data_IF_091497306292
#
_entry.id   IF_091497306292
#
_cell.length_a   1.000
_cell.length_b   1.000
_cell.length_c   1.000
_cell.angle_alpha   90.00
_cell.angle_beta   90.00
_cell.angle_gamma   90.00
#
_symmetry.space_group_name_H-M   'P 1'
#
loop_
_entity.id
_entity.type
_entity.pdbx_description
1 polymer ?
#
# COMPACT_ATOMS: atom_id res chain seq x y z
N UNK A 1 52.63 47.40 -3.95
CA UNK A 1 51.21 46.41 -4.11
C UNK A 1 51.46 45.82 -5.55
N UNK A 2 51.89 45.19 -6.13
CA UNK A 2 52.19 44.60 -7.46
C UNK A 2 51.02 44.35 -8.62
N UNK A 3 51.00 45.07 -9.55
CA UNK A 3 50.28 44.16 -10.44
C UNK A 3 49.92 42.37 -10.65
N UNK A 4 50.48 41.44 -10.01
CA UNK A 4 50.78 40.20 -9.96
C UNK A 4 49.48 39.44 -8.93
N UNK A 5 49.24 40.94 -7.74
CA UNK A 5 48.55 40.56 -6.59
C UNK A 5 47.02 40.69 -7.24
N UNK A 6 46.84 41.55 -8.18
CA UNK A 6 45.65 41.92 -8.87
C UNK A 6 45.10 41.09 -9.51
N UNK A 7 45.93 40.24 -10.41
CA UNK A 7 45.66 39.22 -11.30
C UNK A 7 45.39 37.42 -10.48
N UNK A 8 46.06 37.47 -9.89
CA UNK A 8 45.92 36.14 -8.95
C UNK A 8 44.44 36.28 -7.91
N UNK A 9 44.10 37.38 -7.45
CA UNK A 9 42.72 38.06 -6.70
C UNK A 9 41.36 37.74 -7.64
N UNK A 10 42.07 38.14 -9.25
CA UNK A 10 41.00 37.81 -10.03
C UNK A 10 40.69 36.76 -10.70
N UNK A 11 41.57 36.18 -10.71
CA UNK A 11 41.35 34.39 -10.97
C UNK A 11 40.84 33.77 -10.26
N UNK A 12 41.28 34.24 -8.81
CA UNK A 12 40.43 33.28 -7.21
C UNK A 12 39.11 33.08 -7.39
N UNK A 13 38.72 34.62 -7.52
CA UNK A 13 37.15 35.36 -8.20
C UNK A 13 36.38 34.37 -8.85
N UNK A 14 36.76 34.66 -10.28
CA UNK A 14 36.33 33.42 -11.56
C UNK A 14 36.32 32.37 -10.57
N UNK A 15 37.18 31.47 -10.74
CA UNK A 15 37.34 30.13 -10.39
C UNK A 15 36.13 29.73 -8.87
N UNK A 16 36.02 30.49 -7.95
CA UNK A 16 35.11 30.51 -7.11
C UNK A 16 33.46 30.90 -7.47
N UNK A 17 33.56 32.00 -8.47
CA UNK A 17 32.12 31.87 -9.10
C UNK A 17 31.95 30.90 -10.13
N UNK A 18 32.57 30.26 -11.13
CA UNK A 18 32.09 29.44 -11.91
C UNK A 18 31.57 28.11 -11.05
N UNK A 19 32.72 27.91 -9.58
CA UNK A 19 31.73 26.48 -8.96
C UNK A 19 31.08 26.54 -8.58
N UNK A 20 30.67 27.97 -7.91
CA UNK A 20 29.09 28.28 -7.08
C UNK A 20 28.10 27.99 -8.33
N UNK A 21 27.92 28.68 -9.34
CA UNK A 21 26.99 28.63 -10.78
C UNK A 21 27.37 26.87 -11.30
N UNK A 22 27.82 25.92 -11.01
CA UNK A 22 27.47 24.45 -11.26
C UNK A 22 27.60 24.47 -9.41
N UNK A 23 27.55 24.22 -8.70
CA UNK A 23 26.51 23.76 -7.62
C UNK A 23 25.14 24.28 -7.50
N UNK A 24 25.15 25.28 -8.29
CA UNK A 24 23.58 25.84 -7.99
C UNK A 24 22.63 25.16 -9.36
N UNK A 25 23.35 24.41 -10.46
CA UNK A 25 23.14 23.98 -11.71
C UNK A 25 22.69 22.41 -10.82
N UNK A 26 23.74 21.95 -10.07
CA UNK A 26 23.61 20.46 -9.83
C UNK A 26 22.34 20.56 -8.08
N UNK A 27 22.43 21.46 -7.81
CA UNK A 27 21.16 21.38 -7.06
C UNK A 27 19.78 21.40 -7.57
N UNK A 28 19.72 22.46 -8.38
CA UNK A 28 18.53 22.47 -9.60
C UNK A 28 18.03 21.85 -10.28
N UNK A 29 19.22 20.70 -11.11
CA UNK A 29 19.02 19.03 -11.54
C UNK A 29 18.37 17.93 -10.76
N UNK A 30 19.29 18.35 -9.32
CA UNK A 30 18.74 17.14 -7.79
C UNK A 30 17.57 17.10 -7.85
N UNK A 31 16.96 18.46 -7.52
CA UNK A 31 15.36 18.95 -7.35
C UNK A 31 14.54 18.51 -7.91
N UNK A 32 14.99 18.99 -9.22
CA UNK A 32 13.94 18.50 -10.86
C UNK A 32 13.77 16.84 -10.61
N UNK A 33 15.09 15.97 -11.07
CA UNK A 33 14.61 14.43 -10.96
C UNK A 33 13.80 14.13 -8.95
N UNK A 34 13.88 14.46 -8.31
CA UNK A 34 13.51 14.07 -7.17
C UNK A 34 11.48 14.42 -7.30
N UNK A 35 11.81 15.82 -7.68
CA UNK A 35 9.92 16.01 -8.17
C UNK A 35 9.27 15.36 -8.81
N UNK A 36 10.09 15.01 -10.08
CA UNK A 36 9.98 13.98 -11.07
C UNK A 36 9.92 12.67 -10.35
N UNK A 37 10.26 11.92 -9.79
CA UNK A 37 10.10 10.55 -9.06
C UNK A 37 8.64 10.97 -8.24
N UNK A 38 8.62 11.39 -7.48
CA UNK A 38 7.82 12.03 -6.39
C UNK A 38 6.47 12.00 -7.31
N UNK A 39 6.38 12.70 -8.44
CA UNK A 39 4.83 12.93 -9.38
C UNK A 39 4.83 11.79 -9.92
N UNK A 40 5.90 10.58 -10.21
CA UNK A 40 6.01 9.68 -11.15
C UNK A 40 5.00 8.60 -10.10
N UNK A 41 5.84 8.60 -8.36
CA UNK A 41 5.03 7.29 -7.83
C UNK A 41 3.83 7.67 -7.40
N UNK A 42 3.08 9.00 -7.13
CA UNK A 42 1.84 9.44 -6.77
C UNK A 42 1.00 9.60 -8.36
N UNK A 43 1.38 9.24 -9.08
CA UNK A 43 0.57 9.09 -10.60
C UNK A 43 0.51 7.90 -10.81
N UNK A 44 1.06 6.62 -10.15
CA UNK A 44 1.34 5.45 -10.23
C UNK A 44 0.35 4.53 -9.27
N UNK A 45 0.09 5.56 -7.97
CA UNK A 45 -0.52 5.16 -6.67
C UNK A 45 -2.43 5.50 -7.07
N UNK A 46 -1.97 6.79 -8.00
CA UNK A 46 -3.55 7.05 -8.28
C UNK A 46 -4.19 5.99 -9.12
N UNK A 47 -3.14 5.89 -10.28
CA UNK A 47 -3.77 4.92 -11.53
C UNK A 47 -3.76 3.10 -11.01
N UNK A 48 -3.16 2.62 -9.91
CA UNK A 48 -3.67 1.46 -9.63
C UNK A 48 -4.86 1.83 -8.68
N UNK A 49 -5.34 2.66 -7.83
CA UNK A 49 -6.16 2.63 -7.02
C UNK A 49 -7.61 2.93 -7.72
N UNK A 50 -7.39 3.77 -9.26
CA UNK A 50 -8.12 3.42 -9.72
C UNK A 50 -9.18 2.49 -10.34
N UNK A 51 -7.56 1.60 -11.29
CA UNK A 51 -8.15 0.60 -11.98
C UNK A 51 -8.73 -0.66 -10.86
N UNK A 52 -8.49 -0.78 -9.85
CA UNK A 52 -8.90 -1.61 -8.72
C UNK A 52 -10.69 -1.09 -8.39
N UNK A 53 -10.43 0.06 -8.96
CA UNK A 53 -12.09 0.35 -8.13
C UNK A 53 -13.19 -0.49 -8.16
N UNK A 54 -13.34 -1.16 -9.85
CA UNK A 54 -14.27 -1.94 -10.08
C UNK A 54 -14.41 -3.41 -9.69
N UNK A 55 -13.03 -4.06 -9.03
CA UNK A 55 -13.19 -5.17 -8.47
C UNK A 55 -13.60 -4.87 -6.77
N UNK A 56 -12.90 -4.02 -6.31
CA UNK A 56 -13.78 -3.32 -5.15
C UNK A 56 -14.53 -3.10 -4.81
N UNK A 57 -15.53 -2.06 -5.61
CA UNK A 57 -16.85 -2.25 -6.10
C UNK A 57 -17.78 -3.51 -6.00
N UNK A 58 -17.16 -4.39 -6.71
CA UNK A 58 -17.81 -6.10 -6.64
C UNK A 58 -17.62 -6.43 -5.78
N UNK A 59 -16.91 -6.72 -5.33
CA UNK A 59 -16.50 -7.54 -3.94
C UNK A 59 -17.21 -6.92 -3.05
N UNK A 60 -17.07 -5.56 -2.42
CA UNK A 60 -17.85 -4.95 -1.26
C UNK A 60 -19.01 -4.90 -1.14
N UNK A 61 -19.63 -4.34 -2.71
CA UNK A 61 -21.71 -4.65 -3.05
C UNK A 61 -22.09 -6.09 -2.34
N UNK A 62 -21.14 -7.42 -3.00
CA UNK A 62 -21.65 -8.35 -2.57
C UNK A 62 -21.97 -8.71 -1.32
N UNK A 63 -20.91 -8.56 -0.74
CA UNK A 63 -19.79 -8.33 0.84
C UNK A 63 -21.31 -7.91 1.84
N UNK A 64 -21.49 -6.46 1.31
CA UNK A 64 -22.53 -5.82 2.03
C UNK A 64 -24.39 -6.25 1.84
N UNK A 65 -24.28 -6.90 0.70
CA UNK A 65 -25.86 -7.42 0.30
C UNK A 65 -25.68 -8.93 1.63
N UNK A 66 -24.92 -9.49 1.67
CA UNK A 66 -25.01 -10.68 2.69
C UNK A 66 -25.44 -10.09 3.57
N UNK A 67 -24.97 -9.15 4.21
CA UNK A 67 -25.39 -8.26 5.53
C UNK A 67 -26.91 -7.64 5.31
N UNK A 68 -26.55 -7.01 4.43
CA UNK A 68 -28.39 -6.11 4.26
C UNK A 68 -29.42 -6.93 4.09
N UNK A 69 -29.06 -8.13 3.45
CA UNK A 69 -30.02 -8.76 2.90
C UNK A 69 -31.01 -9.61 4.03
N UNK A 70 -30.11 -9.81 5.38
CA UNK A 70 -30.69 -10.69 6.43
C UNK A 70 -31.01 -9.80 7.50
N UNK A 71 -32.20 -10.16 8.41
CA UNK A 71 -32.54 -9.65 9.49
C UNK A 71 -32.09 -9.56 10.98
N UNK A 72 -31.43 -10.93 10.43
CA UNK A 72 -30.85 -11.84 11.93
C UNK A 72 -29.41 -12.23 11.15
N UNK A 73 -28.19 -12.77 12.01
CA UNK A 73 -27.47 -13.41 12.30
C UNK A 73 -27.72 -15.06 11.94
N UNK A 74 -27.70 -15.67 11.16
CA UNK A 74 -28.40 -17.48 11.16
C UNK A 74 -26.60 -18.30 10.29
N UNK A 75 -26.29 -19.00 10.38
CA UNK A 75 -25.55 -19.96 9.50
C UNK A 75 -25.63 -20.12 8.38
N UNK A 76 -26.38 -19.61 7.78
CA UNK A 76 -26.53 -19.02 6.19
C UNK A 76 -25.54 -17.77 5.91
N UNK A 77 -25.34 -16.73 6.75
CA UNK A 77 -24.39 -15.96 6.72
C UNK A 77 -23.14 -16.08 6.50
N UNK A 78 -22.92 -17.47 7.59
CA UNK A 78 -20.98 -17.82 7.40
C UNK A 78 -20.82 -18.52 5.74
N UNK A 79 -21.92 -19.48 5.58
CA UNK A 79 -22.52 -20.53 3.47
C UNK A 79 -22.04 -19.13 2.78
N UNK A 80 -22.24 -18.23 2.92
CA UNK A 80 -22.19 -17.05 1.64
C UNK A 80 -21.26 -16.49 1.85
N UNK A 81 -20.40 -16.13 3.42
CA UNK A 81 -19.26 -15.83 2.92
C UNK A 81 -18.33 -16.33 2.92
N UNK A 82 -18.16 -17.88 2.75
CA UNK A 82 -17.64 -18.88 2.52
C UNK A 82 -17.29 -18.68 1.37
N UNK A 83 -18.25 -18.87 0.31
CA UNK A 83 -18.39 -18.85 -1.68
C UNK A 83 -18.48 -17.92 -1.84
N UNK A 84 -18.21 -16.35 -1.14
CA UNK A 84 -17.91 -15.22 -1.56
C UNK A 84 -16.21 -15.16 -1.45
N UNK A 85 -15.65 -15.56 -0.05
CA UNK A 85 -14.11 -15.69 -0.35
C UNK A 85 -13.54 -16.68 -0.72
N UNK A 86 -14.13 -17.57 -1.31
CA UNK A 86 -13.47 -18.51 -2.18
C UNK A 86 -13.88 -18.30 -3.64
N UNK A 87 -14.75 -17.48 -3.74
CA UNK A 87 -14.51 -16.82 -5.34
C UNK A 87 -13.89 -15.71 -5.16
N UNK A 88 -13.31 -15.37 -4.31
CA UNK A 88 -12.49 -13.68 -4.44
C UNK A 88 -10.89 -14.42 -3.96
N UNK A 89 -10.57 -15.68 -4.29
CA UNK A 89 -9.43 -16.58 -4.31
C UNK A 89 -8.27 -15.89 -2.96
N UNK A 90 -9.81 -15.97 -2.25
CA UNK A 90 -9.01 -16.43 -1.31
C UNK A 90 -8.08 -17.15 -0.13
N UNK A 91 -8.55 -18.13 -0.83
CA UNK A 91 -8.31 -19.72 -0.38
C UNK A 91 -8.38 -20.51 0.53
N UNK A 92 -8.41 -21.61 0.54
CA UNK A 92 -9.62 -22.58 0.86
C UNK A 92 -8.92 -22.48 3.03
N UNK A 93 -7.76 -22.70 3.27
CA UNK A 93 -7.28 -22.70 4.68
C UNK A 93 -7.45 -21.40 5.14
N UNK A 94 -7.29 -20.12 4.69
CA UNK A 94 -7.21 -18.64 5.01
C UNK A 94 -9.09 -18.54 5.12
N UNK A 95 -9.90 -19.04 4.22
CA UNK A 95 -11.49 -18.79 4.16
C UNK A 95 -11.79 -19.79 5.29
N UNK A 96 -11.87 -20.92 5.75
CA UNK A 96 -12.07 -21.38 6.88
C UNK A 96 -11.50 -20.92 8.01
N UNK A 97 -10.62 -20.30 8.25
CA UNK A 97 -9.90 -19.95 9.91
C UNK A 97 -10.65 -18.54 9.89
N UNK A 98 -10.84 -17.74 9.26
CA UNK A 98 -11.83 -16.63 9.00
C UNK A 98 -12.97 -16.97 9.63
N UNK A 99 -13.85 -17.49 8.48
CA UNK A 99 -15.38 -18.42 9.17
C UNK A 99 -15.30 -18.62 10.51
N UNK A 100 -14.27 -19.65 11.17
CA UNK A 100 -14.32 -20.09 12.63
C UNK A 100 -13.98 -19.48 13.02
N UNK A 101 -13.25 -18.19 12.80
CA UNK A 101 -13.07 -16.81 14.07
C UNK A 101 -14.27 -16.16 14.35
N UNK A 102 -15.14 -15.60 12.56
CA UNK A 102 -15.98 -14.88 12.87
C UNK A 102 -17.15 -15.59 13.89
N UNK A 103 -17.44 -16.52 13.42
CA UNK A 103 -18.86 -17.50 13.98
C UNK A 103 -17.85 -17.49 15.93
N UNK A 104 -17.26 -17.53 16.19
CA UNK A 104 -16.53 -17.87 17.66
C UNK A 104 -16.50 -16.59 18.33
N UNK A 105 -16.34 -15.29 17.42
CA UNK A 105 -16.83 -14.39 18.10
C UNK A 105 -17.93 -13.64 18.27
N UNK A 106 -18.71 -13.55 17.08
CA UNK A 106 -20.21 -13.91 17.36
C UNK A 106 -20.86 -13.63 18.41
N UNK A 107 -20.79 -15.97 18.24
CA UNK A 107 -21.24 -16.86 19.70
C UNK A 107 -20.45 -16.28 21.22
N UNK A 108 -19.43 -15.85 21.13
CA UNK A 108 -19.15 -15.41 22.37
C UNK A 108 -19.71 -14.22 22.80
N UNK A 109 -19.71 -13.09 21.85
CA UNK A 109 -20.17 -11.76 21.86
C UNK A 109 -21.88 -11.45 22.12
N UNK A 110 -22.73 -12.75 21.79
CA UNK A 110 -24.29 -12.93 21.73
C UNK A 110 -24.27 -12.02 20.63
N UNK A 111 -24.11 -11.65 19.57
CA UNK A 111 -23.97 -10.76 18.44
C UNK A 111 -24.89 -11.11 17.53
N UNK A 112 -26.30 -10.49 17.49
CA UNK A 112 -27.45 -10.71 16.92
C UNK A 112 -27.64 -9.77 15.65
N UNK A 113 -27.07 -8.58 15.49
CA UNK A 113 -27.37 -7.64 14.50
C UNK A 113 -25.96 -8.15 13.51
N UNK A 114 -25.99 -7.47 12.15
CA UNK A 114 -25.33 -8.33 10.81
C UNK A 114 -24.53 -7.22 10.90
N UNK A 115 -24.26 -5.86 11.32
CA UNK A 115 -23.89 -4.64 11.09
C UNK A 115 -22.11 -4.72 11.85
N UNK A 116 -22.71 -5.48 13.23
CA UNK A 116 -21.57 -6.11 14.11
C UNK A 116 -21.19 -6.85 13.63
N UNK A 117 -21.71 -7.81 12.66
CA UNK A 117 -20.95 -9.05 12.23
C UNK A 117 -20.34 -8.48 11.33
N UNK A 118 -20.50 -7.47 10.34
CA UNK A 118 -19.68 -7.19 8.97
C UNK A 118 -18.36 -6.31 9.75
N UNK A 119 -18.59 -5.59 10.92
CA UNK A 119 -17.37 -4.82 11.26
C UNK A 119 -16.05 -6.10 12.02
N UNK A 120 -17.04 -6.90 12.86
CA UNK A 120 -15.66 -8.21 13.03
C UNK A 120 -15.12 -8.77 12.12
N UNK A 121 -16.22 -8.95 10.82
CA UNK A 121 -15.19 -9.75 9.75
C UNK A 121 -14.31 -8.87 8.97
N UNK A 122 -14.48 -7.42 9.34
CA UNK A 122 -13.23 -6.63 8.50
C UNK A 122 -12.15 -5.88 9.81
N UNK A 123 -12.41 -6.08 10.86
CA UNK A 123 -11.19 -6.60 11.73
C UNK A 123 -10.55 -7.31 11.45
N UNK A 124 -10.86 -8.86 11.69
CA UNK A 124 -10.40 -10.44 11.60
C UNK A 124 -9.53 -9.88 9.89
N UNK A 125 -10.10 -9.79 9.51
CA UNK A 125 -9.53 -9.58 7.72
C UNK A 125 -8.27 -8.28 7.76
N UNK A 126 -8.11 -6.97 8.43
CA UNK A 126 -7.15 -6.08 8.57
C UNK A 126 -5.82 -6.89 9.53
N UNK A 127 -6.50 -7.78 10.97
CA UNK A 127 -5.63 -7.60 11.68
C UNK A 127 -4.46 -9.45 10.67
N UNK A 128 -5.59 -10.06 10.04
CA UNK A 128 -4.84 -11.00 9.23
C UNK A 128 -3.03 -9.86 7.82
N UNK A 129 -3.99 -9.29 7.37
CA UNK A 129 -3.16 -8.52 6.48
C UNK A 129 -2.44 -7.81 6.79
N UNK A 130 -2.46 -7.47 8.82
CA UNK A 130 -1.42 -6.88 9.16
C UNK A 130 -0.12 -7.54 9.66
N UNK A 131 -0.80 -8.67 10.13
CA UNK A 131 0.41 -9.80 10.47
C UNK A 131 1.48 -10.32 9.30
N UNK A 132 1.11 -10.38 8.32
CA UNK A 132 1.51 -11.09 7.52
C UNK A 132 3.09 -10.29 6.71
N UNK A 133 4.33 -10.55 6.74
CA UNK A 133 5.17 -9.94 6.44
C UNK A 133 5.36 -9.53 4.70
N UNK A 134 5.05 -8.36 4.91
CA UNK A 134 4.90 -7.93 3.16
C UNK A 134 6.07 -7.22 3.05
N UNK A 135 7.60 -7.19 3.64
CA UNK A 135 8.44 -7.19 3.23
C UNK A 135 9.37 -7.83 1.82
N UNK A 136 10.20 -6.96 1.17
CA UNK A 136 11.20 -8.00 0.56
C UNK A 136 12.50 -7.87 0.84
N UNK A 137 13.05 -9.27 1.35
CA UNK A 137 14.52 -8.88 1.64
C UNK A 137 15.51 -9.21 0.87
N UNK A 138 16.22 -8.08 0.51
CA UNK A 138 17.04 -8.05 -0.45
C UNK A 138 18.58 -8.11 -0.04
N UNK A 139 19.12 -9.00 -0.23
CA UNK A 139 20.84 -9.26 0.11
C UNK A 139 21.68 -8.49 -0.37
N UNK A 140 22.39 -7.59 0.04
CA UNK A 140 23.57 -6.53 -0.23
C UNK A 140 24.79 -7.54 -0.77
N UNK A 141 25.21 -7.35 -1.90
CA UNK A 141 26.32 -7.40 -2.68
C UNK A 141 26.35 -8.92 -3.32
N UNK A 142 25.14 -9.00 -3.28
CA UNK A 142 24.41 -10.57 -3.93
C UNK A 142 23.16 -10.32 -5.03
N UNK A 143 23.51 -11.23 -5.61
CA UNK A 143 22.43 -11.36 -7.27
C UNK A 143 20.93 -12.00 -6.19
N UNK A 144 20.23 -10.73 -6.38
CA UNK A 144 18.81 -11.26 -6.12
C UNK A 144 17.84 -11.79 -7.10
N UNK A 145 17.38 -12.90 -7.23
CA UNK A 145 16.07 -13.49 -8.35
C UNK A 145 15.13 -13.50 -7.73
N UNK A 146 13.75 -12.12 -8.17
CA UNK A 146 12.71 -12.71 -8.00
C UNK A 146 11.52 -12.92 -9.25
N UNK A 147 10.76 -13.89 -8.78
CA UNK A 147 9.96 -14.63 -9.56
C UNK A 147 8.59 -14.34 -9.26
N UNK A 148 7.86 -13.56 -9.95
CA UNK A 148 6.93 -13.56 -10.02
C UNK A 148 5.44 -14.53 -10.96
N UNK A 149 5.00 -14.80 -10.15
CA UNK A 149 4.09 -16.33 -10.87
C UNK A 149 2.58 -16.03 -10.44
#
# INVERSE_FOLDING_TARGET
MGLFDKLFRKKEKEEIEEVNVEKENIEKEINEVEIKEEVKEESQKVNISQRLTKSKEGFFSKLKNIFTSKSKVDDSIYEELEDLLLQSDVGLGMTTNLINQLEKEVKSKKIDNTDEVYEILKALMSEFLLSQDSKIYLKDNKINVILIV
#
